data_IF_061417953239
#
_entry.id   IF_061417953239
#
_cell.length_a   1.000
_cell.length_b   1.000
_cell.length_c   1.000
_cell.angle_alpha   90.00
_cell.angle_beta   90.00
_cell.angle_gamma   90.00
#
_symmetry.space_group_name_H-M   'P 1'
#
loop_
_entity.id
_entity.type
_entity.pdbx_description
1 polymer ?
#
# COMPACT_ATOMS: atom_id res chain seq x y z
N UNK A 1 -60.70 4.80 46.12
CA UNK A 1 -59.30 4.43 45.43
C UNK A 1 -58.64 4.84 44.20
N UNK A 2 -58.81 5.93 43.87
CA UNK A 2 -58.59 6.35 42.52
C UNK A 2 -57.46 5.54 41.28
N UNK A 3 -57.28 5.01 40.41
CA UNK A 3 -56.36 4.81 39.68
C UNK A 3 -55.75 5.92 39.33
N UNK A 4 -54.14 5.89 39.53
CA UNK A 4 -53.49 6.49 38.81
C UNK A 4 -53.16 6.52 37.49
N UNK A 5 -53.17 7.54 36.57
CA UNK A 5 -53.17 8.19 35.26
C UNK A 5 -51.93 7.95 34.66
N UNK A 6 -51.99 7.01 33.46
CA UNK A 6 -50.60 6.76 33.29
C UNK A 6 -49.93 7.82 32.55
N UNK A 7 -48.93 8.47 33.18
CA UNK A 7 -48.08 9.56 32.41
C UNK A 7 -47.50 9.70 31.34
N UNK A 8 -47.70 11.08 30.06
CA UNK A 8 -47.51 10.53 28.89
C UNK A 8 -46.38 10.73 28.21
N UNK A 9 -45.43 10.94 29.19
CA UNK A 9 -44.12 11.37 29.40
C UNK A 9 -43.55 9.58 29.54
N UNK A 10 -43.69 8.90 30.04
CA UNK A 10 -42.90 7.55 30.07
C UNK A 10 -43.15 6.64 28.22
N UNK A 11 -44.04 7.26 28.04
CA UNK A 11 -44.10 6.87 25.99
C UNK A 11 -43.16 7.21 25.45
N UNK A 12 -42.68 8.24 25.39
CA UNK A 12 -41.64 9.41 24.60
C UNK A 12 -40.23 8.79 24.94
N UNK A 13 -40.11 8.61 26.10
CA UNK A 13 -38.48 8.24 26.28
C UNK A 13 -38.30 6.69 25.60
N UNK A 14 -39.02 5.34 25.72
CA UNK A 14 -39.00 4.49 25.35
C UNK A 14 -39.08 4.47 23.53
N UNK A 15 -39.73 5.18 22.74
CA UNK A 15 -39.41 5.99 21.73
C UNK A 15 -38.12 5.85 21.03
N UNK A 16 -37.15 6.70 21.91
CA UNK A 16 -35.94 6.74 21.39
C UNK A 16 -35.05 5.97 21.84
N UNK A 17 -35.17 4.96 22.44
CA UNK A 17 -34.13 3.76 22.80
C UNK A 17 -34.66 2.73 21.44
N UNK A 18 -35.49 2.85 20.35
CA UNK A 18 -35.31 1.99 19.36
C UNK A 18 -35.36 2.83 18.11
N UNK A 19 -33.51 2.80 17.33
CA UNK A 19 -33.68 2.87 15.97
C UNK A 19 -32.73 4.00 15.74
N UNK A 20 -31.48 3.85 16.32
CA UNK A 20 -29.97 4.44 15.27
C UNK A 20 -28.82 2.94 15.96
N UNK A 21 -29.26 1.82 15.92
CA UNK A 21 -28.11 0.44 15.88
C UNK A 21 -27.89 0.91 14.42
N UNK A 22 -26.81 1.61 14.12
CA UNK A 22 -26.26 1.49 13.09
C UNK A 22 -25.63 0.14 12.73
N UNK A 23 -25.83 -0.55 11.74
CA UNK A 23 -25.42 -1.42 11.47
C UNK A 23 -24.25 -1.71 11.42
N UNK A 24 -23.50 -2.12 12.41
CA UNK A 24 -21.98 -2.70 12.90
C UNK A 24 -21.80 -2.74 11.40
N UNK A 25 -20.85 -2.26 10.65
CA UNK A 25 -20.21 -2.25 9.78
C UNK A 25 -20.04 -4.01 9.21
N UNK A 26 -20.39 -4.63 8.64
CA UNK A 26 -20.33 -6.07 8.49
C UNK A 26 -19.19 -6.14 8.03
N UNK A 27 -17.93 -7.13 8.34
CA UNK A 27 -17.15 -7.30 8.40
C UNK A 27 -16.64 -7.47 6.62
N UNK A 28 -16.24 -6.29 6.24
CA UNK A 28 -16.02 -6.15 4.46
C UNK A 28 -15.70 -7.22 3.78
N UNK A 29 -16.62 -7.63 3.42
CA UNK A 29 -17.42 -9.47 2.16
C UNK A 29 -16.25 -9.56 1.86
N UNK A 30 -16.07 -10.57 1.99
CA UNK A 30 -14.24 -11.11 1.55
C UNK A 30 -14.17 -10.31 -0.11
N UNK A 31 -13.21 -9.90 0.07
CA UNK A 31 -12.63 -8.82 -0.89
C UNK A 31 -11.77 -10.06 -2.15
N UNK A 32 -12.50 -10.48 -3.12
CA UNK A 32 -11.89 -10.81 -4.43
C UNK A 32 -10.43 -11.52 -4.07
N UNK A 33 -9.85 -12.40 -3.94
CA UNK A 33 -8.44 -12.37 -3.40
C UNK A 33 -7.61 -11.93 -4.96
N UNK A 34 -6.59 -10.31 -4.73
CA UNK A 34 -5.79 -10.29 -5.43
C UNK A 34 -5.46 -11.53 -6.32
N UNK A 35 -6.24 -11.41 -7.73
CA UNK A 35 -5.55 -12.47 -8.79
C UNK A 35 -3.90 -12.55 -8.59
N UNK A 36 -3.49 -13.54 -8.61
CA UNK A 36 -1.47 -13.79 -8.38
C UNK A 36 -1.35 -12.93 -9.71
N UNK A 37 -2.26 -13.21 -10.91
CA UNK A 37 -1.77 -12.85 -11.95
C UNK A 37 -1.03 -11.83 -11.76
N UNK A 38 -2.33 -10.17 -11.31
CA UNK A 38 -2.74 -9.26 -11.20
C UNK A 38 -0.96 -7.99 -10.49
N UNK A 39 -0.76 -9.11 -9.40
CA UNK A 39 0.58 -9.37 -8.64
C UNK A 39 1.69 -8.78 -9.11
N UNK A 40 1.46 -10.12 -10.53
CA UNK A 40 2.71 -10.97 -11.47
C UNK A 40 3.04 -9.52 -11.85
N UNK A 41 2.19 -9.03 -12.61
CA UNK A 41 2.62 -7.73 -13.60
C UNK A 41 2.79 -7.17 -12.83
N UNK A 42 2.09 -6.65 -12.15
CA UNK A 42 2.88 -5.31 -11.13
C UNK A 42 4.24 -5.36 -10.77
N UNK A 43 4.52 -6.74 -10.43
CA UNK A 43 6.10 -6.65 -10.07
C UNK A 43 6.73 -6.95 -11.52
N UNK A 44 6.62 -7.30 -12.71
CA UNK A 44 7.57 -7.09 -13.84
C UNK A 44 7.50 -5.76 -13.94
N UNK A 45 6.22 -4.64 -14.06
CA UNK A 45 6.55 -3.19 -14.38
C UNK A 45 7.33 -2.59 -13.73
N UNK A 46 7.35 -3.10 -12.75
CA UNK A 46 8.08 -2.65 -10.99
C UNK A 46 9.57 -2.95 -11.46
N UNK A 47 10.10 -4.47 -11.76
CA UNK A 47 11.06 -4.86 -12.53
C UNK A 47 11.20 -3.91 -13.79
N UNK A 48 10.89 -3.64 -15.05
CA UNK A 48 11.17 -3.09 -15.64
C UNK A 48 11.29 -1.42 -15.92
N UNK A 49 11.01 -0.93 -14.76
CA UNK A 49 11.18 0.64 -14.59
C UNK A 49 12.44 0.49 -13.87
N UNK A 50 12.85 -0.26 -12.80
CA UNK A 50 13.98 -0.52 -12.39
C UNK A 50 15.15 -0.47 -13.08
N UNK A 51 15.32 -1.58 -14.06
CA UNK A 51 16.15 -1.94 -14.74
C UNK A 51 16.16 -0.47 -15.57
N UNK A 52 15.38 0.24 -16.23
CA UNK A 52 15.31 1.71 -17.28
C UNK A 52 16.10 2.36 -16.28
N UNK A 53 15.58 2.44 -15.15
CA UNK A 53 15.82 3.76 -14.22
C UNK A 53 17.64 2.93 -13.68
N UNK A 54 18.15 1.81 -13.84
CA UNK A 54 19.19 1.36 -13.75
C UNK A 54 20.36 1.67 -14.57
N UNK A 55 19.70 1.47 -16.03
CA UNK A 55 20.45 1.93 -17.01
C UNK A 55 20.75 3.28 -17.10
N UNK A 56 19.80 4.33 -17.20
CA UNK A 56 19.95 5.63 -17.47
C UNK A 56 20.58 5.80 -16.19
N UNK A 57 20.76 5.89 -15.07
CA UNK A 57 21.44 6.22 -13.86
C UNK A 57 22.99 5.62 -14.13
N UNK A 58 23.18 4.75 -14.57
CA UNK A 58 24.38 4.10 -14.99
C UNK A 58 25.04 5.11 -15.89
N UNK A 59 24.29 5.58 -16.90
CA UNK A 59 24.68 5.95 -17.81
C UNK A 59 24.45 7.75 -18.29
N UNK A 60 24.10 8.25 -16.89
CA UNK A 60 24.81 9.55 -16.18
C UNK A 60 25.41 9.44 -15.50
N UNK A 61 25.98 8.14 -14.88
CA UNK A 61 26.97 8.38 -13.80
C UNK A 61 28.31 7.28 -14.37
N UNK A 62 28.59 7.42 -15.39
CA UNK A 62 30.07 7.01 -15.93
C UNK A 62 30.98 7.30 -15.54
N UNK A 63 31.07 8.61 -15.15
CA UNK A 63 31.90 8.86 -14.12
C UNK A 63 32.64 8.51 -12.94
N UNK A 64 32.17 7.62 -12.35
CA UNK A 64 32.09 6.81 -11.53
C UNK A 64 33.13 5.74 -11.75
N UNK A 65 33.95 5.40 -12.71
CA UNK A 65 34.79 4.32 -13.10
C UNK A 65 33.75 2.86 -12.90
N UNK A 66 34.95 1.89 -12.90
CA UNK A 66 34.69 0.62 -12.53
C UNK A 66 33.98 0.21 -11.19
N UNK A 67 33.49 0.94 -10.43
CA UNK A 67 32.83 0.85 -9.25
C UNK A 67 31.46 1.36 -9.29
N UNK A 68 30.93 1.91 -9.96
CA UNK A 68 30.30 2.51 -10.40
C UNK A 68 28.15 1.79 -11.10
N UNK A 69 28.84 0.83 -12.06
CA UNK A 69 28.18 -0.46 -12.43
C UNK A 69 27.72 -1.65 -10.89
N UNK A 70 28.61 -1.27 -10.25
CA UNK A 70 28.46 -2.06 -8.94
C UNK A 70 27.70 -1.82 -7.82
N UNK A 71 27.60 -0.29 -7.74
CA UNK A 71 26.68 0.53 -7.20
C UNK A 71 25.29 0.58 -7.76
N UNK A 72 25.20 0.63 -8.91
CA UNK A 72 23.95 1.03 -9.43
C UNK A 72 23.34 -0.39 -9.38
N UNK A 73 23.37 -1.82 -9.84
CA UNK A 73 23.46 -3.29 -9.66
C UNK A 73 22.69 -3.40 -8.17
N UNK A 74 23.27 -3.13 -7.24
CA UNK A 74 23.32 -3.10 -5.67
C UNK A 74 22.17 -2.34 -5.11
N UNK A 75 22.21 -1.02 -5.90
CA UNK A 75 20.77 0.28 -5.07
C UNK A 75 19.75 -0.65 -5.86
N UNK A 76 19.62 -0.59 -7.47
CA UNK A 76 18.88 -1.18 -8.32
C UNK A 76 18.02 -2.68 -7.19
N UNK A 77 18.39 -3.25 -7.32
CA UNK A 77 18.36 -4.79 -6.58
C UNK A 77 17.99 -4.48 -4.83
N UNK A 78 18.36 -4.05 -4.32
CA UNK A 78 17.77 -3.43 -3.02
C UNK A 78 16.59 -2.57 -3.06
N UNK A 79 16.75 -1.39 -3.63
CA UNK A 79 15.39 -1.02 -3.49
C UNK A 79 13.98 -1.58 -4.94
N UNK A 80 14.19 -2.70 -5.24
CA UNK A 80 13.77 -3.26 -6.32
C UNK A 80 12.63 -4.48 -5.41
N UNK A 81 13.61 -5.02 -4.48
CA UNK A 81 13.30 -6.00 -3.47
C UNK A 81 12.47 -5.23 -2.60
N UNK A 82 12.72 -4.45 -2.01
CA UNK A 82 12.44 -4.12 -0.76
C UNK A 82 10.64 -3.36 -1.30
N UNK A 83 10.56 -2.90 -2.39
CA UNK A 83 9.21 -2.31 -3.12
C UNK A 83 8.65 -3.92 -3.59
N UNK A 84 8.97 -4.74 -3.79
CA UNK A 84 8.65 -6.02 -4.18
C UNK A 84 7.58 -6.79 -2.49
N UNK A 85 8.18 -6.57 -1.82
CA UNK A 85 8.31 -7.35 -0.38
C UNK A 85 6.94 -6.05 -0.11
N UNK A 86 7.16 -5.00 -0.11
CA UNK A 86 6.09 -3.77 0.27
C UNK A 86 4.61 -3.98 -0.69
N UNK A 87 5.04 -4.09 -1.92
CA UNK A 87 3.82 -4.56 -2.73
C UNK A 87 2.96 -5.82 -2.54
N UNK A 88 4.03 -6.68 -2.54
CA UNK A 88 3.06 -8.02 -1.54
C UNK A 88 2.42 -7.76 -0.28
N UNK A 89 3.02 -7.17 0.80
CA UNK A 89 2.68 -7.05 1.86
C UNK A 89 1.09 -6.42 2.06
N UNK A 90 1.11 -5.13 0.77
CA UNK A 90 -0.31 -4.83 0.63
C UNK A 90 -1.22 -5.17 -0.08
N UNK A 91 -0.85 -6.26 -0.79
CA UNK A 91 -1.75 -7.17 -1.71
C UNK A 91 -2.55 -7.54 -0.30
N UNK A 92 -1.77 -8.69 0.15
CA UNK A 92 -2.05 -9.40 1.44
C UNK A 92 -3.04 -8.76 2.34
N UNK A 93 -2.41 -7.44 3.07
CA UNK A 93 -3.56 -6.55 3.77
C UNK A 93 -4.37 -6.21 3.74
N UNK A 94 -4.63 -5.75 2.45
CA UNK A 94 -5.87 -5.20 1.77
C UNK A 94 -7.22 -6.08 1.77
N UNK A 95 -6.80 -7.56 2.25
CA UNK A 95 -7.88 -8.52 2.59
C UNK A 95 -8.38 -8.82 4.06
N UNK A 96 -7.45 -8.32 4.83
CA UNK A 96 -7.64 -8.10 6.32
C UNK A 96 -8.23 -6.89 6.89
N UNK A 97 -9.04 -7.36 8.10
CA UNK A 97 -9.23 -6.28 8.52
C UNK A 97 -8.19 -5.39 9.73
N UNK A 98 -7.04 -5.73 9.34
CA UNK A 98 -5.33 -4.83 9.70
C UNK A 98 -4.35 -3.96 9.04
N UNK A 99 -5.82 -3.82 7.70
CA UNK A 99 -5.24 -2.95 6.27
C UNK A 99 -4.58 -2.09 6.84
N UNK A 100 -4.74 -1.19 7.86
CA UNK A 100 -3.97 -0.17 8.27
C UNK A 100 -2.53 -0.41 9.08
N UNK A 101 -2.49 -1.61 9.57
CA UNK A 101 -0.66 -1.85 9.94
C UNK A 101 0.01 -2.60 8.62
N UNK A 102 -1.15 -2.97 7.56
CA UNK A 102 -0.32 -3.46 6.63
C UNK A 102 0.18 -2.31 5.51
N UNK A 103 -0.43 -1.22 5.74
CA UNK A 103 -0.09 -0.09 4.85
C UNK A 103 1.00 0.75 5.50
N UNK A 104 0.61 0.67 6.87
CA UNK A 104 1.92 1.10 7.96
C UNK A 104 3.48 0.50 7.83
N UNK A 105 3.25 -0.69 7.43
CA UNK A 105 4.33 -1.97 8.12
C UNK A 105 5.13 -2.08 6.62
N UNK A 106 4.34 -1.47 5.28
CA UNK A 106 4.81 -1.53 3.57
C UNK A 106 5.78 -0.05 3.93
N UNK A 107 5.22 0.86 5.14
CA UNK A 107 5.69 2.42 4.24
C UNK A 107 7.27 2.31 5.43
N UNK A 108 7.12 1.37 6.17
CA UNK A 108 8.69 1.30 7.22
C UNK A 108 9.43 0.22 6.18
N UNK A 109 9.23 -0.88 5.48
CA UNK A 109 9.65 -1.19 5.03
C UNK A 109 10.54 -0.99 3.87
N UNK A 110 9.26 0.01 3.36
CA UNK A 110 10.26 0.44 1.76
C UNK A 110 10.86 1.76 2.38
N UNK A 111 11.03 2.08 3.15
CA UNK A 111 11.99 3.52 3.92
C UNK A 111 13.16 2.92 4.40
N UNK A 112 13.31 2.14 5.79
CA UNK A 112 13.90 1.66 6.63
C UNK A 112 14.69 0.36 5.78
N UNK A 113 14.49 -0.41 4.75
CA UNK A 113 15.20 -1.15 4.05
C UNK A 113 16.62 -0.53 3.16
N UNK A 114 15.93 0.47 1.90
CA UNK A 114 16.66 1.09 1.29
C UNK A 114 17.44 2.08 1.83
N UNK A 115 16.99 2.73 2.71
CA UNK A 115 18.34 3.37 4.26
C UNK A 115 19.16 2.65 4.63
N UNK A 116 18.93 1.88 5.75
CA UNK A 116 19.66 0.95 7.02
C UNK A 116 20.61 0.30 5.49
N UNK A 117 20.40 -0.16 4.19
CA UNK A 117 20.98 -1.03 3.18
C UNK A 117 22.28 0.29 3.21
N UNK A 118 21.87 1.24 2.32
CA UNK A 118 22.80 2.74 2.41
C UNK A 118 24.02 3.02 3.70
N UNK A 119 23.16 3.17 4.80
CA UNK A 119 24.02 3.26 5.61
C UNK A 119 25.26 1.99 5.85
N UNK A 120 24.50 0.57 5.80
CA UNK A 120 25.86 -0.30 6.10
C UNK A 120 26.92 -0.30 4.65
N UNK A 121 25.99 0.13 3.65
CA UNK A 121 27.45 0.27 2.23
C UNK A 121 28.13 1.58 2.52
N UNK A 122 28.06 1.88 3.00
CA UNK A 122 28.73 3.63 3.27
C UNK A 122 29.60 2.69 4.77
N UNK A 123 29.71 2.32 5.54
CA UNK A 123 30.36 1.42 6.67
C UNK A 123 31.06 0.59 5.95
N UNK A 124 30.75 -0.57 5.50
CA UNK A 124 31.68 -1.64 4.86
C UNK A 124 32.61 -1.17 3.94
N UNK A 125 32.28 -0.28 2.88
CA UNK A 125 32.54 0.38 1.74
C UNK A 125 33.29 1.81 2.13
N UNK A 126 34.04 1.84 3.08
CA UNK A 126 34.41 3.33 3.43
C UNK A 126 35.34 4.23 1.99
N UNK A 127 36.13 3.74 1.42
CA UNK A 127 36.75 3.93 0.28
C UNK A 127 35.39 4.70 -0.92
N UNK A 128 33.65 4.06 -1.03
CA UNK A 128 33.19 4.55 -1.74
C UNK A 128 32.58 5.73 -1.22
N UNK A 129 33.15 6.87 -1.54
CA UNK A 129 32.69 8.47 -1.36
C UNK A 129 31.11 8.23 -1.34
N UNK A 130 30.57 8.85 0.02
CA UNK A 130 29.49 8.97 0.08
C UNK A 130 28.70 9.81 -0.87
N UNK A 131 29.27 10.56 -1.50
CA UNK A 131 28.91 11.48 -2.85
C UNK A 131 28.08 10.79 -3.64
N UNK A 132 29.43 9.94 -4.31
CA UNK A 132 29.27 8.74 -5.34
C UNK A 132 27.87 7.91 -4.96
N UNK A 133 27.70 7.21 -3.40
CA UNK A 133 26.87 6.57 -3.12
C UNK A 133 25.32 7.37 -3.29
N UNK A 134 25.52 8.55 -2.65
CA UNK A 134 24.47 9.62 -2.13
C UNK A 134 23.31 9.80 -4.02
N UNK A 135 24.83 9.79 -4.81
CA UNK A 135 24.25 10.46 -6.48
C UNK A 135 23.51 9.26 -7.02
N UNK A 136 23.79 7.93 -6.57
CA UNK A 136 22.81 6.66 -7.66
C UNK A 136 22.12 6.27 -6.72
N UNK A 137 22.10 6.08 -5.46
CA UNK A 137 21.30 5.52 -4.81
C UNK A 137 19.89 6.24 -4.34
N UNK A 138 20.02 7.29 -4.26
CA UNK A 138 18.50 8.50 -3.89
C UNK A 138 17.75 8.55 -5.09
N UNK A 139 18.23 8.69 -6.59
CA UNK A 139 17.57 8.36 -7.40
C UNK A 139 17.02 7.44 -7.84
N UNK A 140 17.75 6.30 -7.76
CA UNK A 140 16.95 4.53 -7.89
C UNK A 140 15.87 4.48 -6.83
N UNK A 141 16.42 4.97 -5.58
CA UNK A 141 15.47 5.12 -4.44
C UNK A 141 13.81 5.61 -4.46
N UNK A 142 14.28 6.95 -4.83
CA UNK A 142 12.87 7.95 -5.02
C UNK A 142 12.09 7.25 -6.58
N UNK A 143 12.40 6.82 -7.86
CA UNK A 143 11.81 5.80 -8.54
C UNK A 143 11.24 4.85 -7.66
N UNK A 144 11.84 4.35 -7.72
CA UNK A 144 11.14 3.05 -6.79
C UNK A 144 10.25 2.99 -5.78
N UNK A 145 10.11 3.92 -4.71
CA UNK A 145 9.61 4.67 -4.41
C UNK A 145 8.30 5.30 -4.98
N UNK A 146 8.42 6.28 -5.66
CA UNK A 146 7.06 6.63 -6.70
C UNK A 146 6.40 5.64 -7.79
N UNK A 147 7.33 4.13 -8.13
CA UNK A 147 6.66 3.85 -8.88
C UNK A 147 5.68 2.73 -8.08
N UNK A 148 6.34 2.30 -6.77
CA UNK A 148 5.45 1.58 -5.76
C UNK A 148 4.00 2.06 -5.52
N UNK A 149 4.85 3.55 -5.33
CA UNK A 149 3.20 4.43 -4.63
C UNK A 149 1.84 4.09 -5.52
N UNK A 150 2.64 4.66 -7.19
CA UNK A 150 1.51 4.73 -8.39
C UNK A 150 0.88 3.20 -8.22
N UNK A 151 1.48 2.06 -8.36
CA UNK A 151 1.28 0.83 -7.99
C UNK A 151 0.01 0.32 -7.04
N UNK A 152 0.43 0.90 -5.67
CA UNK A 152 -0.34 0.72 -4.49
C UNK A 152 -1.65 1.29 -4.69
N UNK A 153 -1.22 2.52 -5.00
CA UNK A 153 -2.75 3.47 -5.49
C UNK A 153 -3.75 2.86 -6.39
N UNK A 154 -3.33 2.43 -7.51
CA UNK A 154 -3.56 1.44 -8.37
C UNK A 154 -4.57 0.35 -7.66
N UNK A 155 -3.89 -0.57 -6.90
CA UNK A 155 -4.81 -1.58 -6.27
C UNK A 155 -5.89 -1.25 -5.80
N UNK A 156 -5.48 -0.23 -4.69
CA UNK A 156 -6.46 0.51 -3.65
C UNK A 156 -7.57 1.03 -4.30
N UNK A 157 -7.26 1.86 -5.72
CA UNK A 157 -8.40 2.38 -6.50
C UNK A 157 -9.37 1.35 -7.13
N UNK A 158 -8.57 0.04 -7.44
CA UNK A 158 -9.53 -0.81 -8.24
C UNK A 158 -10.44 -1.65 -7.28
N UNK A 159 -9.62 -1.58 -6.12
CA UNK A 159 -10.75 -2.25 -5.09
C UNK A 159 -11.98 -1.49 -5.10
N UNK A 160 -11.66 -0.41 -4.94
CA UNK A 160 -12.98 0.47 -4.31
C UNK A 160 -14.20 1.21 -5.49
N UNK A 161 -13.18 0.60 -6.59
CA UNK A 161 -14.39 0.67 -7.95
C UNK A 161 -15.33 -0.71 -8.37
N UNK A 162 -14.75 -1.85 -7.62
CA UNK A 162 -15.58 -3.07 -7.41
C UNK A 162 -16.28 -2.64 -6.50
N UNK A 163 -16.30 -2.33 -5.03
CA UNK A 163 -17.09 -2.27 -4.33
C UNK A 163 -18.25 -1.49 -4.48
N UNK A 164 -18.02 -0.35 -5.01
CA UNK A 164 -18.83 0.28 -5.52
C UNK A 164 -20.16 0.31 -6.84
N UNK A 165 -19.71 -1.20 -7.85
CA UNK A 165 -20.50 -1.53 -8.59
C UNK A 165 -21.55 -2.62 -7.89
N UNK A 166 -20.76 -3.33 -6.55
CA UNK A 166 -21.51 -4.05 -6.45
C UNK A 166 -22.65 -4.04 -5.28
N UNK A 167 -22.53 -3.12 -4.83
CA UNK A 167 -23.55 -1.82 -4.14
C UNK A 167 -24.72 -1.84 -4.69
N UNK A 168 -24.48 -1.19 -5.93
CA UNK A 168 -25.38 -0.35 -6.59
C UNK A 168 -26.52 -1.26 -7.11
N UNK A 169 -25.76 -3.26 -7.19
CA UNK A 169 -26.77 -3.89 -7.36
C UNK A 169 -27.89 -4.22 -6.56
N UNK A 170 -27.72 -4.15 -4.87
CA UNK A 170 -28.09 -4.90 -3.84
C UNK A 170 -29.55 -3.49 -3.33
N UNK A 171 -29.38 -2.38 -4.54
CA UNK A 171 -30.57 -1.62 -3.72
C UNK A 171 -31.80 -1.32 -4.76
N UNK A 172 -31.50 -1.90 -5.66
CA UNK A 172 -32.54 -1.63 -6.58
C UNK A 172 -33.79 -3.32 -6.74
N UNK A 173 -33.34 -3.99 -5.95
CA UNK A 173 -34.05 -5.61 -5.70
C UNK A 173 -34.68 -5.61 -4.12
N UNK A 174 -35.60 -4.24 -3.43
CA UNK A 174 -36.59 -4.57 -2.54
C UNK A 174 -37.57 -3.24 -2.62
N UNK A 175 -38.39 -3.25 -3.40
CA UNK A 175 -39.98 -2.69 -3.87
C UNK A 175 -40.58 -2.90 -4.75
N UNK A 176 -41.48 -4.82 -4.84
CA UNK A 176 -42.79 -4.41 -5.51
C UNK A 176 -43.24 -5.88 -5.03
N UNK A 177 -44.50 -5.58 -4.72
CA UNK A 177 -44.78 -7.08 -3.96
C UNK A 177 -45.75 -6.65 -2.51
#
# INVERSE_FOLDING_TARGET
>A
MTNPEPDPLSSLVNAEVGSTMDPIPEPLAQGERPSIWAVVKRLLLLAGVMALAGVVVGYWNQELGATGPHLVWMSATCCGLSASAALILVAVTVSTSWAFQGILGSILLRTFIPLAMGIIWVVIHAEWSTKKLIAVHVPLFLVSLTVETILVVDIVSTSSRFGTMLGKGRVSRKMHG
#
